data_IF_313273188283
#
_entry.id   IF_313273188283
#
_cell.length_a   1.000
_cell.length_b   1.000
_cell.length_c   1.000
_cell.angle_alpha   90.00
_cell.angle_beta   90.00
_cell.angle_gamma   90.00
#
_symmetry.space_group_name_H-M   'P 1'
#
loop_
_entity.id
_entity.type
_entity.pdbx_description
1 polymer ?
#
# COMPACT_ATOMS: atom_id res chain seq x y z
N UNK A 1 8.03 4.65 8.81
CA UNK A 1 7.71 3.81 7.87
C UNK A 1 6.65 5.40 6.91
N UNK A 2 6.96 5.80 5.46
CA UNK A 2 5.65 6.56 4.98
C UNK A 2 4.46 5.45 4.59
N UNK A 3 3.49 5.95 4.98
CA UNK A 3 2.25 5.52 4.71
C UNK A 3 1.95 6.51 3.39
N UNK A 4 1.46 6.09 2.40
CA UNK A 4 0.83 7.07 1.30
C UNK A 4 -0.40 6.55 1.01
N UNK A 5 -1.64 7.47 1.10
CA UNK A 5 -3.06 7.23 1.39
C UNK A 5 -3.41 8.04 -0.21
N UNK A 6 -5.02 7.77 -0.47
CA UNK A 6 -5.58 8.88 -1.21
C UNK A 6 -5.78 10.27 -0.72
N UNK A 7 -5.62 10.62 0.77
CA UNK A 7 -5.59 11.90 1.11
C UNK A 7 -4.20 12.28 1.62
N UNK A 8 -3.30 11.78 1.05
CA UNK A 8 -2.25 12.79 1.17
C UNK A 8 -0.99 11.31 1.58
N UNK A 9 0.17 11.74 2.36
CA UNK A 9 0.72 11.19 2.56
C UNK A 9 1.51 11.40 3.98
N UNK A 10 1.59 10.45 4.92
CA UNK A 10 2.02 10.54 6.65
C UNK A 10 3.25 9.85 6.83
N UNK A 11 3.98 10.23 7.73
CA UNK A 11 5.24 9.53 8.44
C UNK A 11 4.99 9.10 9.59
N UNK A 12 4.85 7.54 9.78
CA UNK A 12 4.80 7.13 11.31
C UNK A 12 5.37 6.24 11.59
N UNK A 13 5.95 5.89 13.11
CA UNK A 13 6.98 5.27 13.50
C UNK A 13 5.89 3.94 13.88
N UNK A 14 6.30 2.48 13.09
CA UNK A 14 5.41 1.03 13.27
C UNK A 14 6.68 0.43 14.08
N UNK A 15 6.00 -0.09 15.47
CA UNK A 15 6.78 -1.18 16.02
C UNK A 15 6.47 -2.70 15.52
N UNK A 16 6.86 -3.35 15.00
CA UNK A 16 7.12 -4.53 14.75
C UNK A 16 7.10 -5.70 15.82
N UNK A 17 6.37 -6.73 15.45
CA UNK A 17 6.92 -7.57 16.84
C UNK A 17 7.47 -8.33 16.63
N UNK A 18 7.91 -8.43 17.73
CA UNK A 18 9.53 -9.62 17.35
C UNK A 18 9.35 -10.42 18.45
N UNK A 19 8.14 -11.03 18.65
CA UNK A 19 8.16 -12.24 19.38
C UNK A 19 8.97 -13.93 18.44
N UNK A 20 9.48 -14.77 19.00
CA UNK A 20 9.75 -15.68 18.39
C UNK A 20 9.08 -16.62 17.79
N UNK A 21 8.80 -16.44 15.87
CA UNK A 21 7.72 -16.67 15.25
C UNK A 21 7.09 -15.76 14.75
N UNK A 22 7.29 -14.72 15.01
CA UNK A 22 6.27 -13.28 14.47
C UNK A 22 6.51 -13.40 13.43
N UNK A 23 5.33 -13.34 12.75
CA UNK A 23 5.47 -12.85 10.86
C UNK A 23 6.54 -11.87 10.25
N UNK A 24 6.98 -11.63 9.29
CA UNK A 24 7.94 -10.98 8.81
C UNK A 24 7.17 -9.70 8.79
N UNK A 25 8.02 -8.31 8.55
CA UNK A 25 7.72 -6.92 8.84
C UNK A 25 6.00 -6.29 7.60
N UNK A 26 6.66 -6.86 6.39
CA UNK A 26 5.58 -6.56 4.81
C UNK A 26 4.08 -7.30 5.92
N UNK A 27 4.55 -8.80 6.13
CA UNK A 27 2.91 -9.31 6.96
C UNK A 27 2.56 -8.60 8.15
N UNK A 28 3.39 -8.12 8.59
CA UNK A 28 2.91 -7.56 9.74
C UNK A 28 2.01 -6.20 8.85
N UNK A 29 2.60 -5.62 8.35
CA UNK A 29 1.92 -4.27 7.41
C UNK A 29 0.91 -4.81 7.34
N UNK A 30 0.71 -5.80 6.28
CA UNK A 30 -0.41 -6.48 5.57
C UNK A 30 -1.98 -6.89 6.41
N UNK A 31 -1.42 -7.46 7.99
CA UNK A 31 -2.31 -7.60 8.67
C UNK A 31 -3.08 -5.91 9.48
N UNK A 32 -2.27 -5.01 9.11
CA UNK A 32 -3.23 -3.87 10.11
C UNK A 32 -3.37 -3.41 8.19
N UNK A 33 -3.87 -3.56 7.17
CA UNK A 33 -4.42 -2.49 5.99
C UNK A 33 -3.43 -2.09 5.48
N UNK A 34 -1.76 -2.38 5.23
CA UNK A 34 -0.77 -1.57 4.47
C UNK A 34 -0.24 -2.66 3.81
N UNK A 35 0.35 -2.00 2.67
CA UNK A 35 0.93 -3.09 1.71
C UNK A 35 2.24 -2.21 1.54
N UNK A 36 2.84 -3.32 1.33
CA UNK A 36 4.81 -2.83 1.52
C UNK A 36 5.20 -2.66 0.20
N UNK A 37 5.81 -1.44 0.42
CA UNK A 37 6.73 -1.19 -1.17
C UNK A 37 7.81 -2.14 -1.55
N UNK A 38 8.47 -2.96 -0.26
CA UNK A 38 9.20 -3.52 -0.33
C UNK A 38 8.87 -4.79 1.12
N UNK A 39 9.45 -6.01 0.45
CA UNK A 39 9.19 -7.04 1.36
C UNK A 39 10.60 -7.22 2.03
N UNK A 40 11.52 -7.07 1.78
CA UNK A 40 13.05 -6.97 3.03
C UNK A 40 12.90 -5.96 3.59
N UNK A 41 12.75 -4.49 3.48
CA UNK A 41 12.90 -3.38 3.81
C UNK A 41 12.09 -2.48 3.92
N UNK A 42 10.32 -2.34 4.26
CA UNK A 42 9.49 -1.67 4.43
C UNK A 42 10.13 -0.26 4.85
N UNK A 43 10.52 0.91 3.82
CA UNK A 43 10.58 2.29 4.21
C UNK A 43 8.95 2.99 4.09
N UNK A 44 8.07 2.46 3.27
CA UNK A 44 6.89 2.88 2.46
C UNK A 44 5.84 1.83 2.58
N UNK A 45 4.91 2.24 2.63
CA UNK A 45 3.79 1.47 2.72
C UNK A 45 2.32 2.37 1.98
N UNK A 46 1.42 1.27 1.01
CA UNK A 46 0.23 1.67 0.60
C UNK A 46 -0.90 1.47 1.34
N UNK A 47 -1.98 2.48 1.56
CA UNK A 47 -3.22 1.55 2.10
C UNK A 47 -4.07 0.87 0.65
N UNK A 48 -4.82 -0.05 0.92
CA UNK A 48 -5.71 -1.08 0.24
C UNK A 48 -6.37 -0.03 -0.96
N UNK A 49 -7.07 1.23 -0.15
CA UNK A 49 -7.75 2.20 -0.65
C UNK A 49 -7.18 3.22 -2.03
N UNK A 50 -5.84 3.46 -1.71
CA UNK A 50 -4.99 4.24 -2.62
C UNK A 50 -5.06 2.98 -3.78
N UNK A 51 -4.45 2.01 -3.54
CA UNK A 51 -4.15 0.75 -4.43
C UNK A 51 -5.46 0.74 -5.81
N UNK A 52 -6.56 0.31 -4.70
CA UNK A 52 -8.02 0.05 -5.47
C UNK A 52 -8.44 1.59 -6.49
N UNK A 53 -8.30 2.37 -5.88
CA UNK A 53 -8.53 4.19 -6.80
C UNK A 53 -7.22 3.88 -7.62
N UNK A 54 -5.82 3.69 -7.81
CA UNK A 54 -5.18 3.88 -8.49
C UNK A 54 -5.59 2.24 -9.63
N UNK A 55 -6.40 1.10 -9.50
CA UNK A 55 -6.67 0.21 -10.24
C UNK A 55 -7.65 0.63 -11.25
N UNK A 56 -8.55 1.62 -10.34
CA UNK A 56 -9.97 1.71 -10.90
C UNK A 56 -9.55 3.45 -11.97
N UNK A 57 -8.63 4.06 -11.77
CA UNK A 57 -8.30 5.22 -12.77
C UNK A 57 -7.90 4.62 -13.78
N UNK A 58 -6.62 3.58 -13.72
CA UNK A 58 -6.23 2.87 -14.74
C UNK A 58 -7.46 2.15 -15.56
N UNK A 59 -8.42 1.34 -15.10
CA UNK A 59 -9.51 0.91 -15.92
C UNK A 59 -9.89 2.10 -16.63
N UNK A 60 -10.56 3.24 -15.59
CA UNK A 60 -11.87 4.17 -16.63
C UNK A 60 -10.80 4.87 -17.59
N UNK A 61 -9.14 5.31 -17.07
CA UNK A 61 -8.78 5.90 -18.11
C UNK A 61 -8.40 4.58 -20.00
N UNK A 62 -8.16 3.81 -19.42
CA UNK A 62 -8.41 2.26 -20.40
C UNK A 62 -9.83 1.99 -21.00
N UNK A 63 -10.72 2.61 -20.72
CA UNK A 63 -12.54 2.30 -21.40
C UNK A 63 -12.45 4.08 -21.74
N UNK A 64 -11.94 4.86 -21.07
CA UNK A 64 -12.19 6.56 -21.90
C UNK A 64 -11.11 6.85 -23.16
N UNK A 65 -9.96 5.97 -23.69
CA UNK A 65 -9.08 5.75 -24.55
C UNK A 65 -10.06 4.81 -25.55
N UNK A 66 -10.61 3.56 -25.07
CA UNK A 66 -11.41 2.85 -26.25
C UNK A 66 -12.83 3.65 -26.52
N UNK A 67 -13.52 4.35 -25.59
CA UNK A 67 -14.62 4.79 -26.39
C UNK A 67 -14.39 6.44 -27.29
N UNK A 68 -13.31 7.00 -27.13
CA UNK A 68 -12.72 8.17 -27.92
C UNK A 68 -12.31 7.85 -29.01
N UNK A 69 -12.04 6.59 -29.63
CA UNK A 69 -10.92 6.43 -30.60
C UNK A 69 -11.80 5.22 -31.16
#
# INVERSE_FOLDING_TARGET
>A
ITIVDSSGVDTSSIQYCQYMGAQTPDKQLFQIGLFAASFTCPKTAFTFALLDNFILDNLECSVSYMIIH
#
